data_IF_877665190340
#
_entry.id   IF_877665190340
#
_cell.length_a   1.000
_cell.length_b   1.000
_cell.length_c   1.000
_cell.angle_alpha   90.00
_cell.angle_beta   90.00
_cell.angle_gamma   90.00
#
_symmetry.space_group_name_H-M   'P 1'
#
loop_
_entity.id
_entity.type
_entity.pdbx_description
1 polymer ?
#
# COMPACT_ATOMS: atom_id res chain seq x y z
N UNK A 1 -25.47 20.58 -46.51
CA UNK A 1 -24.34 19.71 -46.97
C UNK A 1 -23.82 19.58 -45.59
N UNK A 2 -24.01 18.15 -44.84
CA UNK A 2 -23.48 17.49 -44.01
C UNK A 2 -21.90 16.78 -44.70
N UNK A 3 -21.50 17.34 -43.49
CA UNK A 3 -19.70 17.17 -43.56
C UNK A 3 -19.67 16.21 -42.28
N UNK A 4 -19.48 14.76 -42.82
CA UNK A 4 -18.98 13.66 -41.44
C UNK A 4 -17.60 13.63 -41.50
N UNK A 5 -17.29 14.09 -40.33
CA UNK A 5 -16.30 14.01 -39.55
C UNK A 5 -15.65 12.55 -38.79
N UNK A 6 -15.44 11.68 -39.75
CA UNK A 6 -14.65 10.36 -39.36
C UNK A 6 -14.17 10.28 -38.10
N UNK A 7 -14.76 9.29 -37.19
CA UNK A 7 -14.14 8.88 -36.07
C UNK A 7 -13.07 8.28 -35.77
N UNK A 8 -11.80 8.85 -36.13
CA UNK A 8 -10.70 7.57 -35.81
C UNK A 8 -10.40 7.06 -34.42
N UNK A 9 -10.57 5.79 -34.97
CA UNK A 9 -10.65 4.74 -34.08
C UNK A 9 -9.48 5.30 -32.82
N UNK A 10 -9.96 4.41 -31.71
CA UNK A 10 -9.31 4.27 -30.07
C UNK A 10 -7.84 4.64 -30.41
N UNK A 11 -7.19 4.58 -29.77
CA UNK A 11 -5.40 4.80 -30.18
C UNK A 11 -5.51 3.65 -28.87
N UNK A 12 -4.44 2.17 -29.38
CA UNK A 12 -3.87 1.86 -28.44
C UNK A 12 -3.33 1.91 -27.34
N UNK A 13 -4.49 1.39 -25.98
CA UNK A 13 -3.90 1.83 -24.63
C UNK A 13 -2.33 1.12 -24.79
N UNK A 14 -1.33 2.44 -24.52
CA UNK A 14 -0.12 2.36 -23.78
C UNK A 14 -0.18 2.60 -22.11
N UNK A 15 -0.01 0.87 -21.77
CA UNK A 15 0.13 1.00 -20.58
C UNK A 15 1.28 1.96 -20.07
N UNK A 16 0.51 3.12 -19.20
CA UNK A 16 1.64 4.25 -18.59
C UNK A 16 2.50 3.69 -17.49
N UNK A 17 3.69 2.81 -17.91
CA UNK A 17 4.76 2.88 -17.05
C UNK A 17 4.95 3.60 -16.15
N UNK A 18 4.32 3.64 -14.78
CA UNK A 18 4.24 5.04 -13.82
C UNK A 18 5.85 4.65 -13.28
N UNK A 19 6.41 5.85 -12.85
CA UNK A 19 7.90 5.81 -13.12
C UNK A 19 7.76 4.87 -11.38
N UNK A 20 8.92 3.69 -12.03
CA UNK A 20 9.29 3.18 -10.67
C UNK A 20 9.83 3.71 -9.66
N UNK A 21 9.45 3.97 -8.61
CA UNK A 21 10.15 3.83 -7.32
C UNK A 21 11.39 2.86 -7.19
N UNK A 22 12.34 3.16 -7.88
CA UNK A 22 13.86 2.25 -7.31
C UNK A 22 13.54 1.80 -5.81
N UNK A 23 13.81 -0.27 -5.87
CA UNK A 23 13.87 -0.54 -4.55
C UNK A 23 14.99 -0.17 -4.22
N UNK A 24 14.76 0.92 -3.26
CA UNK A 24 15.64 1.84 -2.29
C UNK A 24 16.71 0.69 -1.38
N UNK A 25 17.06 -0.47 -2.18
CA UNK A 25 17.59 -1.50 -1.24
C UNK A 25 17.95 -2.75 -1.97
N UNK A 26 19.51 -2.80 -2.26
CA UNK A 26 20.30 -3.80 -3.14
C UNK A 26 19.84 -5.30 -2.38
N UNK A 27 19.19 -6.01 -3.12
CA UNK A 27 18.62 -7.05 -2.75
C UNK A 27 19.98 -8.07 -2.82
N UNK A 28 19.99 -8.91 -1.56
CA UNK A 28 21.67 -9.80 -1.30
C UNK A 28 21.10 -11.29 -2.49
N UNK A 29 22.18 -11.21 -3.28
CA UNK A 29 21.76 -12.73 -3.64
C UNK A 29 21.81 -13.87 -3.45
N UNK A 30 21.14 -14.56 -2.83
CA UNK A 30 21.36 -15.95 -2.45
C UNK A 30 21.77 -16.76 -3.37
N UNK A 31 23.07 -17.60 -2.69
CA UNK A 31 23.25 -18.69 -3.71
C UNK A 31 22.59 -19.95 -3.89
N UNK A 32 21.95 -20.44 -2.94
CA UNK A 32 21.05 -21.88 -2.88
C UNK A 32 19.51 -21.48 -2.74
N UNK A 33 18.72 -20.29 -3.02
CA UNK A 33 17.35 -20.15 -3.32
C UNK A 33 17.55 -20.19 -4.86
N UNK A 34 16.05 -20.76 -5.09
CA UNK A 34 15.52 -20.73 -6.60
C UNK A 34 15.27 -19.58 -6.98
N UNK A 35 15.66 -19.12 -8.30
CA UNK A 35 15.25 -18.22 -9.13
C UNK A 35 14.67 -18.36 -10.37
N UNK A 36 13.67 -17.67 -11.05
CA UNK A 36 13.61 -17.82 -12.51
C UNK A 36 13.00 -16.23 -12.76
N UNK A 37 13.44 -16.36 -14.03
CA UNK A 37 12.97 -14.97 -15.42
C UNK A 37 11.48 -14.93 -14.59
N UNK A 38 10.94 -13.62 -14.74
CA UNK A 38 9.66 -13.11 -14.70
C UNK A 38 9.03 -12.94 -15.97
N UNK A 39 7.48 -13.97 -16.00
CA UNK A 39 6.98 -14.53 -16.85
C UNK A 39 6.59 -13.17 -18.25
N UNK A 40 6.74 -12.01 -17.77
CA UNK A 40 6.41 -11.00 -18.63
C UNK A 40 7.89 -10.07 -19.30
N UNK A 41 8.96 -10.57 -18.78
CA UNK A 41 9.81 -10.03 -19.19
C UNK A 41 10.38 -9.96 -20.28
N UNK A 42 10.10 -10.32 -21.47
CA UNK A 42 10.03 -10.42 -22.84
C UNK A 42 9.33 -8.67 -23.17
N UNK A 43 8.49 -8.78 -22.35
CA UNK A 43 7.66 -6.71 -23.18
C UNK A 43 8.12 -6.19 -22.41
N UNK A 44 9.46 -5.94 -21.40
CA UNK A 44 10.59 -4.78 -20.99
C UNK A 44 10.88 -4.49 -21.45
N UNK A 45 11.49 -3.19 -21.35
CA UNK A 45 12.47 -1.98 -21.87
C UNK A 45 13.74 -2.86 -21.67
N UNK A 46 13.72 -3.37 -20.33
CA UNK A 46 15.13 -3.68 -19.81
C UNK A 46 15.43 -4.88 -20.44
N UNK A 47 14.48 -5.83 -20.91
CA UNK A 47 14.72 -7.19 -21.47
C UNK A 47 15.09 -6.36 -23.03
N UNK A 48 14.76 -5.26 -23.54
CA UNK A 48 15.30 -4.85 -25.23
C UNK A 48 16.86 -4.65 -24.69
N UNK A 49 17.01 -3.96 -23.98
CA UNK A 49 18.54 -3.33 -23.74
C UNK A 49 19.28 -4.80 -23.33
N UNK A 50 19.05 -5.89 -22.25
CA UNK A 50 19.50 -6.97 -22.45
C UNK A 50 19.84 -7.61 -23.07
N UNK A 51 19.05 -7.86 -24.12
CA UNK A 51 19.30 -8.69 -25.88
C UNK A 51 20.48 -8.11 -26.59
N UNK A 52 21.22 -6.87 -26.28
CA UNK A 52 22.21 -6.21 -26.59
C UNK A 52 23.59 -6.74 -26.09
N UNK A 53 23.50 -7.48 -24.86
CA UNK A 53 24.51 -7.39 -23.87
C UNK A 53 24.61 -9.73 -23.93
N UNK A 54 25.48 -10.10 -24.90
CA UNK A 54 25.25 -11.79 -25.30
C UNK A 54 25.74 -12.42 -23.89
N UNK A 55 26.59 -12.07 -22.85
CA UNK A 55 26.74 -12.61 -21.40
C UNK A 55 25.52 -12.65 -20.64
N UNK A 56 24.90 -11.53 -20.48
CA UNK A 56 24.00 -11.24 -19.62
C UNK A 56 22.69 -12.01 -20.34
N UNK A 57 22.57 -12.23 -21.71
CA UNK A 57 21.26 -12.42 -22.03
C UNK A 57 21.64 -14.30 -22.14
N UNK A 58 22.80 -14.97 -22.65
CA UNK A 58 23.32 -16.23 -21.63
C UNK A 58 22.75 -16.94 -20.71
N UNK A 59 23.18 -15.67 -19.56
CA UNK A 59 22.92 -16.26 -18.11
C UNK A 59 21.37 -16.13 -17.50
N UNK A 60 20.48 -15.05 -18.72
CA UNK A 60 19.17 -15.07 -18.29
C UNK A 60 18.46 -16.19 -18.74
N UNK A 61 18.82 -16.60 -19.49
CA UNK A 61 18.35 -17.67 -20.43
C UNK A 61 18.38 -19.19 -19.93
N UNK A 62 19.56 -18.94 -18.83
CA UNK A 62 19.36 -20.51 -17.99
C UNK A 62 18.88 -20.55 -16.52
N UNK A 63 18.18 -19.16 -16.61
CA UNK A 63 16.61 -19.11 -15.63
C UNK A 63 15.49 -19.00 -15.87
N UNK A 64 15.36 -19.45 -17.90
CA UNK A 64 14.02 -20.30 -17.90
C UNK A 64 12.72 -20.71 -17.01
N UNK A 65 13.45 -21.81 -16.22
CA UNK A 65 13.11 -22.86 -15.34
C UNK A 65 13.76 -22.48 -13.75
N UNK A 66 12.86 -22.53 -13.35
CA UNK A 66 13.44 -22.44 -11.84
C UNK A 66 15.15 -22.96 -11.55
N UNK A 67 15.80 -22.18 -11.05
CA UNK A 67 17.06 -22.79 -10.81
C UNK A 67 17.69 -22.01 -9.83
N UNK A 68 18.92 -22.62 -8.76
CA UNK A 68 19.59 -21.80 -8.03
C UNK A 68 20.72 -21.14 -8.85
N UNK A 69 21.76 -20.00 -7.83
CA UNK A 69 22.69 -19.05 -8.36
C UNK A 69 23.81 -20.08 -8.71
N UNK A 70 24.14 -21.66 -7.53
CA UNK A 70 24.82 -22.32 -7.86
C UNK A 70 25.02 -23.86 -8.54
N UNK A 71 23.34 -24.23 -8.88
CA UNK A 71 23.26 -24.99 -10.28
C UNK A 71 23.63 -24.47 -11.61
N UNK A 72 23.35 -23.23 -11.57
CA UNK A 72 24.00 -22.02 -12.91
C UNK A 72 24.94 -21.95 -12.72
N UNK A 73 25.68 -21.63 -12.16
CA UNK A 73 26.89 -21.30 -12.14
C UNK A 73 28.01 -22.71 -12.22
N UNK A 74 27.50 -23.96 -11.76
CA UNK A 74 28.19 -24.99 -11.70
C UNK A 74 27.95 -25.63 -13.16
N UNK A 75 26.79 -25.64 -14.01
CA UNK A 75 26.72 -25.30 -15.32
C UNK A 75 27.55 -24.54 -16.26
N UNK A 76 27.77 -23.50 -15.74
CA UNK A 76 28.60 -22.43 -17.02
C UNK A 76 30.37 -22.51 -16.50
N UNK A 77 30.92 -23.25 -15.63
CA UNK A 77 32.34 -23.74 -15.81
C UNK A 77 32.55 -24.11 -17.09
N UNK A 78 31.52 -24.73 -17.59
CA UNK A 78 31.97 -25.83 -19.33
C UNK A 78 31.85 -25.01 -20.20
N UNK A 79 31.48 -23.54 -20.18
CA UNK A 79 30.83 -22.83 -21.27
C UNK A 79 30.83 -21.91 -21.89
N UNK A 80 31.97 -20.76 -20.77
CA UNK A 80 32.09 -19.55 -21.04
C UNK A 80 33.17 -18.92 -20.50
N UNK A 81 34.04 -18.10 -20.91
CA UNK A 81 34.90 -17.28 -20.46
C UNK A 81 34.66 -16.19 -18.85
N UNK A 82 33.63 -16.21 -18.22
CA UNK A 82 32.79 -15.70 -17.39
C UNK A 82 33.93 -15.77 -15.80
N UNK A 83 34.71 -15.35 -15.39
CA UNK A 83 34.88 -15.54 -13.84
C UNK A 83 33.48 -15.25 -12.88
N UNK A 84 33.23 -15.81 -12.26
CA UNK A 84 32.55 -15.43 -10.81
C UNK A 84 31.96 -14.40 -10.35
N UNK A 85 33.16 -13.62 -10.08
CA UNK A 85 32.76 -11.99 -10.17
C UNK A 85 31.91 -11.37 -10.89
N UNK A 86 32.03 -11.45 -12.35
CA UNK A 86 31.43 -11.03 -13.43
C UNK A 86 30.14 -11.47 -13.35
N UNK A 87 30.00 -13.21 -13.10
CA UNK A 87 28.81 -13.65 -12.95
C UNK A 87 27.89 -13.56 -11.84
N UNK A 88 28.29 -12.86 -10.98
CA UNK A 88 27.39 -12.38 -9.17
C UNK A 88 27.17 -11.05 -10.18
N UNK A 89 27.98 -10.66 -10.72
CA UNK A 89 27.35 -8.41 -10.90
C UNK A 89 26.47 -8.91 -12.54
N UNK A 90 26.59 -9.84 -13.01
CA UNK A 90 25.60 -9.81 -14.04
C UNK A 90 24.09 -10.41 -13.40
N UNK A 91 24.21 -11.62 -12.31
CA UNK A 91 23.00 -11.91 -11.69
C UNK A 91 22.29 -10.69 -10.63
N UNK A 92 22.91 -10.02 -10.61
CA UNK A 92 22.83 -8.98 -9.35
C UNK A 92 21.89 -7.88 -10.47
N UNK A 93 22.71 -7.47 -11.75
CA UNK A 93 22.17 -6.83 -12.73
C UNK A 93 20.53 -6.86 -13.00
N UNK A 94 20.32 -8.54 -13.12
CA UNK A 94 19.28 -8.98 -13.52
C UNK A 94 17.98 -8.91 -12.66
N UNK A 95 18.58 -9.20 -11.20
CA UNK A 95 17.70 -8.87 -9.95
C UNK A 95 17.37 -7.45 -9.57
N UNK A 96 18.17 -6.26 -10.06
CA UNK A 96 17.96 -5.03 -9.85
C UNK A 96 17.16 -4.59 -10.94
N UNK A 97 16.88 -5.44 -12.26
CA UNK A 97 16.33 -4.61 -13.39
C UNK A 97 14.85 -5.34 -13.59
N UNK A 98 14.55 -6.10 -12.24
CA UNK A 98 13.44 -7.07 -12.28
C UNK A 98 13.57 -7.79 -13.40
N UNK A 99 13.91 -8.87 -13.68
CA UNK A 99 13.99 -9.65 -14.27
C UNK A 99 14.26 -10.75 -14.21
N UNK A 100 14.92 -10.95 -13.14
CA UNK A 100 15.15 -12.45 -12.43
C UNK A 100 14.55 -11.90 -11.07
N UNK A 101 13.99 -13.18 -10.57
CA UNK A 101 13.35 -13.05 -9.26
C UNK A 101 13.41 -14.09 -8.30
N UNK A 102 13.53 -14.02 -7.26
CA UNK A 102 13.62 -15.29 -6.34
C UNK A 102 12.32 -15.71 -6.09
N UNK A 103 12.32 -17.03 -6.37
CA UNK A 103 11.10 -18.29 -6.39
C UNK A 103 10.89 -18.87 -4.70
N UNK A 104 9.92 -18.74 -4.00
CA UNK A 104 9.80 -19.02 -2.59
C UNK A 104 8.71 -19.08 -2.76
N UNK A 105 7.53 -19.88 -1.70
CA UNK A 105 7.03 -19.74 -0.71
C UNK A 105 6.72 -19.10 0.34
N UNK A 106 5.27 -18.21 0.18
CA UNK A 106 5.44 -16.79 1.03
C UNK A 106 5.23 -17.65 2.68
N UNK A 107 5.92 -16.38 3.88
CA UNK A 107 5.63 -17.13 5.01
C UNK A 107 3.89 -16.87 5.20
N UNK A 108 3.63 -17.86 6.31
CA UNK A 108 2.42 -17.44 6.67
C UNK A 108 2.29 -16.57 7.46
N UNK A 109 0.87 -15.05 7.05
CA UNK A 109 0.88 -14.38 7.45
C UNK A 109 0.10 -14.59 8.50
N UNK A 110 0.26 -13.78 10.10
CA UNK A 110 -0.39 -14.68 11.54
C UNK A 110 -0.86 -13.27 11.74
N UNK A 111 -2.22 -13.16 12.12
CA UNK A 111 -3.06 -11.91 12.47
C UNK A 111 -2.06 -10.69 11.72
N UNK A 112 -2.25 -10.31 10.87
CA UNK A 112 -1.52 -9.38 9.94
C UNK A 112 -2.62 -8.09 10.58
N UNK A 113 -1.86 -6.73 10.32
CA UNK A 113 -2.42 -5.51 10.77
C UNK A 113 -2.66 -4.75 10.07
N UNK A 114 -4.02 -4.38 9.28
CA UNK A 114 -3.98 -3.55 8.56
C UNK A 114 -4.54 -2.10 9.19
N UNK A 115 -3.83 -0.52 9.06
CA UNK A 115 -4.44 0.88 9.78
C UNK A 115 -5.18 1.09 8.66
N UNK A 116 -6.48 1.07 9.03
CA UNK A 116 -7.53 2.23 7.98
C UNK A 116 -8.22 2.82 8.68
N UNK A 117 -8.14 4.28 7.45
CA UNK A 117 -8.15 5.40 7.90
C UNK A 117 -8.75 6.63 6.64
N UNK A 118 -9.65 7.29 6.64
CA UNK A 118 -10.03 8.30 5.72
C UNK A 118 -8.46 8.74 5.00
N UNK A 119 -8.08 9.32 4.25
CA UNK A 119 -6.67 9.74 3.98
C UNK A 119 -6.95 11.23 4.40
N UNK A 120 -5.02 11.53 5.13
CA UNK A 120 -4.48 12.72 6.11
C UNK A 120 -5.77 12.34 7.56
N UNK A 121 -6.35 11.13 7.78
CA UNK A 121 -6.62 10.81 9.00
C UNK A 121 -5.40 11.31 10.07
N UNK A 122 -4.06 11.04 10.19
CA UNK A 122 -2.64 10.44 10.40
C UNK A 122 -2.00 9.25 10.76
N UNK A 123 -2.81 8.50 10.00
CA UNK A 123 -2.36 7.02 9.94
C UNK A 123 -0.72 6.85 9.43
N UNK A 124 0.29 7.58 9.09
CA UNK A 124 1.44 7.96 9.01
C UNK A 124 2.27 7.77 10.16
N UNK A 125 2.02 8.87 11.33
CA UNK A 125 2.10 8.37 12.30
C UNK A 125 2.03 7.07 13.50
N UNK A 126 0.60 6.75 13.09
CA UNK A 126 0.13 5.45 13.81
C UNK A 126 1.18 4.53 13.17
N UNK A 127 1.41 4.57 12.13
CA UNK A 127 2.04 3.77 11.30
C UNK A 127 3.48 3.41 11.75
N UNK A 128 4.43 4.80 11.60
CA UNK A 128 5.63 4.59 11.85
C UNK A 128 5.85 3.99 13.64
N UNK A 129 4.86 4.32 14.38
CA UNK A 129 4.92 4.02 15.79
C UNK A 129 4.77 2.71 15.70
N UNK A 130 3.64 2.29 15.53
CA UNK A 130 3.70 0.37 15.38
C UNK A 130 4.78 -0.59 14.90
N UNK A 131 5.31 0.39 13.86
CA UNK A 131 6.18 -0.44 12.99
C UNK A 131 7.74 -0.26 14.02
N UNK A 132 8.11 -0.02 14.99
CA UNK A 132 8.78 0.10 15.84
C UNK A 132 8.73 -1.19 16.97
N UNK A 133 7.56 -2.16 16.83
CA UNK A 133 7.49 -3.59 17.37
C UNK A 133 7.83 -4.20 16.91
N UNK A 134 8.94 -5.35 17.67
CA UNK A 134 9.99 -6.41 17.17
C UNK A 134 9.28 -7.09 16.33
N UNK A 135 8.01 -7.34 16.52
CA UNK A 135 7.28 -8.15 16.00
C UNK A 135 6.79 -7.92 14.58
N UNK A 136 6.93 -7.34 14.25
CA UNK A 136 6.05 -6.42 13.09
C UNK A 136 6.88 -6.03 11.64
N UNK A 137 6.27 -6.45 10.66
CA UNK A 137 7.12 -5.94 9.35
C UNK A 137 5.77 -6.02 8.32
N UNK A 138 6.56 -4.77 7.93
CA UNK A 138 5.71 -3.68 6.82
C UNK A 138 6.74 -3.75 5.49
N UNK A 139 6.45 -2.88 4.74
CA UNK A 139 6.63 -2.28 3.39
C UNK A 139 7.17 -1.02 3.39
N UNK A 140 7.28 -0.59 4.50
CA UNK A 140 8.21 0.85 4.96
C UNK A 140 7.01 1.98 4.34
N UNK A 141 6.20 1.78 3.46
CA UNK A 141 5.48 2.89 2.89
C UNK A 141 3.64 2.34 2.43
N UNK A 142 3.28 2.69 1.42
CA UNK A 142 1.74 1.98 0.96
C UNK A 142 2.10 1.47 0.24
N UNK A 143 0.95 0.90 -0.02
CA UNK A 143 1.14 -0.37 -1.27
C UNK A 143 0.45 -0.06 -2.28
N UNK A 144 0.26 1.09 -2.81
CA UNK A 144 -0.41 1.14 -4.19
C UNK A 144 -0.41 0.41 -5.32
N UNK A 145 1.00 0.34 -5.48
CA UNK A 145 1.22 -0.81 -6.44
C UNK A 145 1.81 -1.69 -6.56
N UNK A 146 2.09 -2.22 -5.40
CA UNK A 146 1.34 -3.55 -4.91
C UNK A 146 -0.04 -4.48 -5.23
N UNK A 147 -1.00 -3.79 -4.74
CA UNK A 147 -1.75 -4.24 -5.23
C UNK A 147 -2.46 -3.40 -6.88
N UNK A 148 -2.35 -2.69 -6.96
CA UNK A 148 -2.96 -2.22 -8.60
C UNK A 148 -1.83 -2.56 -9.62
N UNK A 149 -0.75 -2.47 -9.12
CA UNK A 149 0.32 -3.46 -10.38
C UNK A 149 -0.28 -4.67 -10.26
N UNK A 150 -1.41 -5.58 -9.74
CA UNK A 150 -1.61 -7.07 -10.02
C UNK A 150 -3.11 -6.30 -11.11
N UNK A 151 -2.82 -6.66 -12.15
CA UNK A 151 -4.06 -6.38 -13.70
C UNK A 151 -5.03 -6.57 -13.39
N UNK A 152 -5.63 -7.19 -12.84
CA UNK A 152 -7.11 -7.60 -12.40
C UNK A 152 -7.47 -6.55 -11.31
N UNK A 153 -6.77 -6.09 -10.22
CA UNK A 153 -6.95 -4.98 -9.14
C UNK A 153 -6.64 -3.98 -9.75
N UNK A 154 -5.71 -3.51 -10.43
CA UNK A 154 -5.92 -2.20 -11.37
C UNK A 154 -7.37 -1.18 -11.91
N UNK A 155 -8.17 0.07 -10.97
CA UNK A 155 -8.88 0.49 -11.87
C UNK A 155 -9.31 0.30 -12.74
N UNK A 156 -8.22 0.60 -13.75
CA UNK A 156 -8.63 0.35 -15.34
C UNK A 156 -9.34 -0.66 -15.53
N UNK A 157 -9.16 -2.00 -14.94
CA UNK A 157 -9.65 -3.09 -15.69
C UNK A 157 -11.11 -2.94 -15.04
N UNK A 158 -12.06 -2.34 -14.13
CA UNK A 158 -13.04 -1.88 -13.58
C UNK A 158 -13.65 -0.76 -14.39
N UNK A 159 -13.04 -0.02 -15.68
CA UNK A 159 -13.54 1.10 -15.64
C UNK A 159 -13.16 2.44 -15.27
N UNK A 160 -12.33 2.41 -14.37
CA UNK A 160 -12.63 3.05 -13.10
C UNK A 160 -13.95 4.01 -12.53
N UNK A 161 -14.46 3.11 -12.13
CA UNK A 161 -15.75 2.91 -11.47
C UNK A 161 -15.44 3.70 -9.53
N UNK A 162 -14.17 2.59 -9.30
CA UNK A 162 -14.15 3.16 -7.71
C UNK A 162 -12.52 2.29 -7.46
N UNK A 163 -11.97 2.47 -6.68
CA UNK A 163 -11.03 1.96 -5.99
C UNK A 163 -11.50 0.54 -5.17
N UNK A 164 -12.56 0.50 -5.45
CA UNK A 164 -13.33 -0.62 -4.76
C UNK A 164 -12.97 -2.19 -5.12
N UNK A 165 -12.35 -3.11 -3.94
CA UNK A 165 -12.19 -4.45 -4.26
C UNK A 165 -13.37 -4.87 -2.74
N UNK A 166 -13.70 -6.22 -3.31
CA UNK A 166 -14.70 -7.12 -2.51
C UNK A 166 -14.01 -8.82 -2.33
N UNK A 167 -14.81 -9.84 -1.75
CA UNK A 167 -14.28 -11.01 -1.74
C UNK A 167 -13.94 -11.62 -2.97
N UNK A 168 -14.99 -10.84 -3.88
CA UNK A 168 -15.36 -11.95 -5.58
C UNK A 168 -13.42 -11.33 -6.03
N UNK A 169 -12.55 -10.38 -5.58
CA UNK A 169 -11.43 -9.92 -6.39
C UNK A 169 -10.28 -10.86 -6.16
N UNK A 170 -10.78 -11.76 -4.72
CA UNK A 170 -9.89 -12.35 -3.79
C UNK A 170 -9.71 -13.59 -4.26
N UNK A 171 -9.33 -14.19 -5.33
CA UNK A 171 -8.91 -15.14 -6.32
C UNK A 171 -7.62 -15.68 -6.07
N UNK A 172 -7.74 -17.39 -5.39
CA UNK A 172 -6.06 -17.60 -4.94
C UNK A 172 -4.95 -17.57 -5.54
N UNK A 173 -5.20 -17.19 -6.86
CA UNK A 173 -3.78 -16.76 -7.44
C UNK A 173 -3.38 -15.32 -7.24
N UNK A 174 -4.57 -14.58 -7.29
CA UNK A 174 -4.84 -13.34 -6.86
C UNK A 174 -3.56 -12.73 -5.41
N UNK A 175 -5.17 -13.34 -4.53
CA UNK A 175 -3.88 -13.57 -3.26
C UNK A 175 -2.59 -14.19 -3.53
N UNK A 176 -2.13 -15.30 -3.47
CA UNK A 176 -0.80 -15.91 -3.49
C UNK A 176 0.02 -14.56 -4.17
N UNK A 177 -0.22 -14.11 -5.03
CA UNK A 177 0.68 -13.12 -5.85
C UNK A 177 0.96 -12.10 -4.97
N UNK A 178 -0.57 -11.00 -4.43
CA UNK A 178 -0.42 -10.32 -3.53
C UNK A 178 0.83 -10.74 -2.06
N UNK A 179 0.75 -11.61 -1.58
CA UNK A 179 1.24 -12.29 -0.79
C UNK A 179 2.90 -12.30 -1.10
N UNK A 180 3.06 -12.64 -2.13
CA UNK A 180 4.69 -13.00 -2.75
C UNK A 180 4.92 -11.26 -2.76
N UNK A 181 4.60 -10.34 -3.08
CA UNK A 181 4.70 -8.90 -3.32
C UNK A 181 4.96 -8.15 -2.16
N UNK A 182 4.22 -8.29 -1.40
CA UNK A 182 4.54 -7.86 -0.17
C UNK A 182 5.24 -8.83 0.37
N UNK A 183 6.20 -10.02 0.36
CA UNK A 183 7.22 -10.49 0.96
C UNK A 183 8.30 -10.09 0.61
N UNK A 184 8.33 -8.84 -1.05
CA UNK A 184 9.64 -8.97 -1.45
C UNK A 184 10.04 -7.46 -1.11
N UNK A 185 9.00 -6.64 -0.29
CA UNK A 185 9.39 -5.87 0.66
C UNK A 185 9.41 -5.69 1.84
N UNK A 186 8.70 -6.88 2.66
CA UNK A 186 8.92 -6.72 3.79
C UNK A 186 10.23 -6.73 4.43
N UNK A 187 10.42 -5.70 5.21
CA UNK A 187 11.29 -5.44 6.22
C UNK A 187 10.83 -5.08 7.70
N UNK A 188 11.77 -5.62 8.41
CA UNK A 188 11.38 -5.17 10.01
C UNK A 188 11.59 -3.85 10.38
N UNK A 189 11.92 -3.81 11.63
CA UNK A 189 11.71 -2.58 12.17
C UNK A 189 13.47 -2.24 12.08
N UNK A 190 14.51 -2.97 12.22
CA UNK A 190 16.03 -2.48 11.81
C UNK A 190 16.40 -2.42 10.50
N UNK A 191 15.05 -2.19 9.34
CA UNK A 191 15.10 -2.59 7.86
C UNK A 191 16.05 -3.58 7.52
N UNK A 192 15.86 -4.66 8.28
CA UNK A 192 16.10 -5.52 7.82
C UNK A 192 15.48 -6.35 6.43
N UNK A 193 15.79 -6.89 5.52
CA UNK A 193 14.97 -7.36 4.88
C UNK A 193 14.50 -8.89 4.90
N UNK A 194 13.53 -9.55 4.31
CA UNK A 194 13.15 -10.91 4.58
C UNK A 194 13.96 -11.77 3.72
N UNK A 195 13.71 -11.24 2.64
CA UNK A 195 14.34 -11.99 1.69
C UNK A 195 16.17 -11.91 1.55
N UNK A 196 16.54 -11.38 2.49
CA UNK A 196 17.98 -11.24 2.65
C UNK A 196 18.38 -11.53 3.70
N UNK A 197 17.04 -12.27 4.67
CA UNK A 197 17.45 -13.30 5.96
C UNK A 197 18.20 -14.83 5.11
N UNK A 198 18.77 -15.29 5.56
CA UNK A 198 19.58 -17.04 5.19
C UNK A 198 18.40 -17.66 5.27
N UNK A 199 18.14 -18.37 4.13
CA UNK A 199 16.83 -19.38 4.12
C UNK A 199 16.20 -19.89 5.08
N UNK A 200 17.01 -20.57 6.26
CA UNK A 200 17.10 -21.19 7.42
C UNK A 200 16.62 -20.17 8.48
N UNK A 201 17.08 -18.82 8.24
CA UNK A 201 16.55 -17.98 9.15
C UNK A 201 15.66 -17.22 8.79
N UNK A 202 14.85 -17.66 7.62
CA UNK A 202 13.49 -16.66 7.54
C UNK A 202 12.41 -17.16 8.04
N UNK A 203 11.45 -15.94 9.25
CA UNK A 203 10.72 -16.92 9.71
C UNK A 203 9.50 -17.02 8.94
N UNK A 204 8.64 -18.57 9.56
CA UNK A 204 7.57 -19.22 9.06
C UNK A 204 6.11 -18.71 9.01
N UNK A 205 6.37 -17.70 9.71
CA UNK A 205 5.14 -16.82 10.52
C UNK A 205 5.54 -15.50 10.54
N UNK A 206 4.73 -14.35 9.68
CA UNK A 206 4.89 -13.30 9.82
C UNK A 206 3.83 -12.23 10.23
N UNK A 207 4.00 -11.35 11.26
CA UNK A 207 2.93 -10.19 11.56
C UNK A 207 3.39 -9.37 10.71
N UNK A 208 2.20 -9.02 9.56
CA UNK A 208 2.37 -7.82 8.47
C UNK A 208 1.74 -6.75 9.47
N UNK A 209 2.38 -5.53 9.41
CA UNK A 209 1.72 -4.21 9.07
C UNK A 209 1.56 -3.70 7.80
N UNK A 210 0.45 -3.12 7.81
CA UNK A 210 0.78 -2.28 6.32
C UNK A 210 -0.76 -0.62 6.72
N UNK A 211 -0.72 -0.29 5.59
CA UNK A 211 -1.28 1.10 5.58
C UNK A 211 -1.34 1.91 4.59
N UNK A 212 -2.46 1.89 3.80
CA UNK A 212 -2.41 2.79 2.08
C UNK A 212 -4.06 2.94 2.63
N UNK A 213 -4.28 4.38 1.97
CA UNK A 213 -5.07 5.10 2.42
C UNK A 213 -6.29 4.58 1.66
N UNK A 214 -6.24 3.86 0.40
CA UNK A 214 -7.33 3.31 -0.79
C UNK A 214 -7.92 1.96 0.11
N UNK A 215 -7.31 1.68 0.93
CA UNK A 215 -7.83 0.29 1.85
C UNK A 215 -8.97 0.61 2.54
N UNK A 216 -9.30 2.05 2.94
CA UNK A 216 -10.60 1.99 3.15
C UNK A 216 -12.07 1.77 2.13
N UNK A 217 -11.68 1.05 0.98
CA UNK A 217 -12.47 0.71 0.20
C UNK A 217 -12.42 -0.83 -0.39
N UNK A 218 -11.25 -1.95 0.97
CA UNK A 218 -10.85 -2.81 0.09
C UNK A 218 -10.56 -3.66 1.62
N UNK A 219 -11.42 -3.11 2.64
CA UNK A 219 -11.71 -4.00 3.54
C UNK A 219 -12.06 -5.72 3.03
N UNK A 220 -13.19 -5.95 2.65
CA UNK A 220 -13.59 -7.31 2.43
C UNK A 220 -12.92 -8.22 1.49
N UNK A 221 -12.16 -7.32 0.27
CA UNK A 221 -10.87 -8.11 -0.50
C UNK A 221 -9.55 -8.88 0.87
N UNK A 222 -9.30 -7.44 1.58
CA UNK A 222 -8.29 -8.02 2.53
C UNK A 222 -8.77 -9.09 3.37
N UNK A 223 -9.44 -8.86 3.65
CA UNK A 223 -10.30 -10.04 4.93
C UNK A 223 -10.16 -11.25 4.27
N UNK A 224 -10.49 -11.38 2.66
CA UNK A 224 -10.23 -12.98 2.24
C UNK A 224 -9.29 -13.19 1.75
N UNK A 225 -8.09 -12.16 1.58
CA UNK A 225 -6.57 -12.53 0.63
C UNK A 225 -5.83 -12.92 2.58
N UNK A 226 -6.38 -11.99 3.56
CA UNK A 226 -6.03 -12.43 5.28
C UNK A 226 -6.24 -12.34 6.13
N UNK A 227 -7.63 -14.28 6.10
CA UNK A 227 -7.89 -14.53 6.60
C UNK A 227 -7.95 -14.19 8.29
N UNK A 228 -6.98 -14.31 9.03
CA UNK A 228 -6.65 -13.61 10.24
C UNK A 228 -6.46 -12.19 10.61
N UNK A 229 -6.81 -11.15 9.47
CA UNK A 229 -6.60 -9.96 9.26
C UNK A 229 -7.09 -8.90 10.37
N UNK A 230 -6.31 -8.46 11.27
CA UNK A 230 -6.83 -7.48 12.38
C UNK A 230 -7.14 -6.02 11.71
N UNK A 231 -8.03 -4.91 12.13
CA UNK A 231 -8.13 -3.78 11.41
C UNK A 231 -8.05 -2.79 12.57
N UNK A 232 -7.42 -1.57 12.70
CA UNK A 232 -6.68 -0.41 13.38
C UNK A 232 -8.03 0.86 12.59
N UNK A 233 -9.33 0.78 12.93
CA UNK A 233 -9.98 2.39 12.13
C UNK A 233 -9.39 3.36 13.32
N UNK A 234 -8.48 4.02 12.23
CA UNK A 234 -8.19 5.71 12.57
C UNK A 234 -8.99 7.11 12.30
N UNK A 235 -10.08 6.69 13.31
CA UNK A 235 -10.81 8.43 12.81
C UNK A 235 -10.03 9.74 13.36
N UNK A 236 -9.99 10.75 12.74
CA UNK A 236 -9.93 12.26 13.00
C UNK A 236 -11.16 13.10 12.85
N UNK A 237 -11.32 13.78 13.85
CA UNK A 237 -12.33 15.11 13.42
C UNK A 237 -12.92 15.63 11.86
N UNK A 238 -13.90 15.57 11.58
CA UNK A 238 -14.14 15.73 10.54
C UNK A 238 -13.94 16.97 9.96
N UNK A 239 -13.75 18.39 11.02
CA UNK A 239 -12.93 19.40 10.26
C UNK A 239 -11.90 19.43 10.25
N UNK A 240 -11.16 18.78 10.82
CA UNK A 240 -9.64 18.67 10.53
C UNK A 240 -9.24 17.99 9.92
N UNK A 241 -9.76 16.86 9.50
CA UNK A 241 -9.62 16.16 8.42
C UNK A 241 -9.75 16.52 6.86
N UNK A 242 -11.40 16.75 7.26
CA UNK A 242 -11.48 17.72 5.80
C UNK A 242 -10.92 19.04 5.08
N UNK A 243 -10.55 19.53 6.61
CA UNK A 243 -9.21 21.01 5.77
C UNK A 243 -7.63 19.82 5.07
N UNK A 244 -7.66 19.42 5.88
CA UNK A 244 -6.28 18.68 5.20
C UNK A 244 -6.58 17.68 4.35
N UNK A 245 -7.30 17.33 3.74
CA UNK A 245 -7.67 17.13 1.98
C UNK A 245 -8.05 17.90 0.99
N UNK A 246 -8.79 19.40 1.52
CA UNK A 246 -8.84 20.26 1.03
C UNK A 246 -7.48 20.72 0.54
N UNK A 247 -6.74 20.76 1.89
CA UNK A 247 -4.89 21.58 1.44
C UNK A 247 -4.36 20.59 0.44
N UNK A 248 -4.87 19.15 0.64
CA UNK A 248 -3.94 18.18 -0.42
C UNK A 248 -4.36 18.72 -1.62
N UNK A 249 -5.59 18.15 -1.67
CA UNK A 249 -6.05 18.65 -3.56
C UNK A 249 -5.34 20.33 -3.69
N UNK A 250 -5.33 21.32 -3.27
CA UNK A 250 -5.27 22.30 -3.52
C UNK A 250 -3.37 22.38 -3.98
N UNK A 251 -2.75 21.87 -3.01
CA UNK A 251 -1.02 21.24 -3.14
C UNK A 251 -1.06 20.59 -4.48
N UNK A 252 -1.75 19.51 -5.34
CA UNK A 252 -1.39 18.63 -6.10
C UNK A 252 -0.54 17.74 -5.71
N UNK A 253 -0.21 17.85 -4.38
CA UNK A 253 1.21 16.49 -3.84
C UNK A 253 0.40 15.08 -3.47
N UNK A 254 -1.25 14.84 -3.54
CA UNK A 254 -1.42 13.50 -3.38
C UNK A 254 -2.35 13.12 -4.60
N UNK A 255 -1.65 13.61 -6.16
CA UNK A 255 -2.71 13.15 -7.53
C UNK A 255 -1.96 11.70 -7.29
N UNK A 256 -3.30 10.76 -7.29
CA UNK A 256 -3.50 9.47 -7.12
C UNK A 256 -4.04 9.03 -9.32
N UNK A 257 -4.45 10.14 -9.60
CA UNK A 257 -4.77 9.92 -11.22
C UNK A 257 -4.52 11.21 -12.06
N UNK A 258 -3.58 10.80 -13.32
CA UNK A 258 -3.24 12.00 -13.82
C UNK A 258 -4.44 12.57 -15.37
N UNK A 259 -5.37 10.98 -15.60
CA UNK A 259 -5.76 11.21 -16.58
C UNK A 259 -7.04 10.60 -16.69
N UNK A 260 -7.93 10.72 -15.73
CA UNK A 260 -8.62 9.86 -15.26
C UNK A 260 -10.26 9.93 -16.37
N UNK A 261 -10.54 9.18 -17.19
CA UNK A 261 -11.44 9.11 -18.13
C UNK A 261 -12.54 9.68 -17.75
N UNK A 262 -13.01 10.27 -17.86
CA UNK A 262 -14.56 11.11 -17.61
C UNK A 262 -14.44 12.00 -16.73
N UNK A 263 -13.14 12.50 -16.43
CA UNK A 263 -12.77 13.80 -15.68
C UNK A 263 -12.50 14.91 -16.39
N UNK A 264 -13.56 15.87 -16.53
CA UNK A 264 -12.93 17.23 -16.68
C UNK A 264 -11.86 17.99 -16.81
N UNK A 265 -11.37 17.71 -15.37
CA UNK A 265 -9.96 17.93 -14.99
C UNK A 265 -8.40 17.08 -14.72
N UNK A 266 -7.40 18.05 -15.13
CA UNK A 266 -6.27 17.16 -15.45
C UNK A 266 -6.11 16.07 -14.18
N UNK A 267 -6.17 16.10 -13.00
CA UNK A 267 -5.62 15.51 -12.23
C UNK A 267 -7.14 15.20 -10.53
N UNK A 268 -7.00 13.85 -10.23
CA UNK A 268 -7.54 13.61 -9.31
C UNK A 268 -6.77 13.48 -8.09
N UNK A 269 -6.72 13.84 -6.64
CA UNK A 269 -6.17 13.30 -5.51
C UNK A 269 -6.86 12.44 -5.02
N UNK A 270 -6.25 12.23 -4.18
CA UNK A 270 -6.21 10.33 -2.75
C UNK A 270 -6.95 9.45 -3.72
N UNK A 271 -8.20 8.98 -3.20
CA UNK A 271 -8.83 7.34 -3.33
C UNK A 271 -10.10 7.95 -4.36
N UNK A 272 -10.42 6.88 -5.35
CA UNK A 272 -11.54 7.06 -6.08
C UNK A 272 -12.96 6.34 -5.58
N UNK A 273 -13.67 7.20 -5.10
CA UNK A 273 -15.09 6.66 -4.54
C UNK A 273 -15.36 6.55 -5.61
N UNK A 274 -16.59 5.45 -4.88
CA UNK A 274 -17.81 4.72 -6.11
C UNK A 274 -18.88 6.38 -6.72
N UNK A 275 -18.93 6.47 -7.38
CA UNK A 275 -20.51 7.52 -7.79
C UNK A 275 -18.98 8.53 -7.74
N UNK A 276 -17.89 9.15 -7.96
CA UNK A 276 -17.11 9.85 -8.01
C UNK A 276 -17.35 10.95 -9.72
N UNK A 277 -17.86 10.48 -10.68
CA UNK A 277 -18.58 10.80 -11.81
C UNK A 277 -19.54 12.08 -11.30
N UNK A 278 -20.27 12.09 -10.86
CA UNK A 278 -21.38 12.89 -10.09
C UNK A 278 -21.08 14.55 -9.54
N UNK A 279 -19.39 14.11 -9.56
CA UNK A 279 -18.66 15.30 -8.81
C UNK A 279 -18.22 15.93 -9.73
N UNK A 280 -18.50 16.22 -11.32
CA UNK A 280 -17.80 16.79 -11.97
C UNK A 280 -17.71 19.00 -11.71
N UNK A 281 -19.33 18.97 -11.18
CA UNK A 281 -19.30 20.67 -10.90
C UNK A 281 -19.39 21.04 -9.66
N UNK A 282 -18.80 19.67 -8.37
CA UNK A 282 -18.95 20.15 -7.27
C UNK A 282 -17.19 21.06 -6.80
N UNK A 283 -17.42 21.48 -5.71
CA UNK A 283 -16.32 22.57 -5.78
C UNK A 283 -14.61 21.45 -4.87
N UNK A 284 -14.03 21.90 -4.60
CA UNK A 284 -12.80 21.02 -4.26
C UNK A 284 -13.35 20.61 -2.54
N UNK A 285 -13.88 21.35 -2.05
CA UNK A 285 -14.56 21.14 -0.85
C UNK A 285 -15.45 20.07 -0.12
N UNK A 286 -16.76 19.91 -1.25
CA UNK A 286 -17.24 19.15 -1.41
C UNK A 286 -16.74 17.96 -1.97
N UNK A 287 -15.83 17.80 -2.61
CA UNK A 287 -15.30 16.70 -3.23
C UNK A 287 -14.73 15.91 -1.92
N UNK A 288 -13.67 17.03 -1.27
CA UNK A 288 -12.98 16.26 0.13
C UNK A 288 -13.75 15.69 1.21
N UNK A 289 -15.25 16.61 1.06
CA UNK A 289 -15.85 16.10 2.07
C UNK A 289 -17.07 14.72 1.31
N UNK A 290 -17.03 14.98 0.38
CA UNK A 290 -17.79 13.44 -0.24
C UNK A 290 -16.56 11.97 -0.03
N UNK A 291 -14.97 12.43 -0.07
CA UNK A 291 -14.42 11.34 0.16
C UNK A 291 -13.85 11.22 1.50
N UNK A 292 -13.84 12.18 2.34
CA UNK A 292 -14.30 12.12 3.91
C UNK A 292 -15.64 11.22 4.71
N UNK A 293 -16.66 11.31 3.82
CA UNK A 293 -17.97 10.39 4.51
C UNK A 293 -17.94 9.08 3.57
N UNK A 294 -17.27 8.61 2.15
CA UNK A 294 -17.38 7.75 1.61
C UNK A 294 -16.25 6.98 2.34
N UNK A 295 -15.08 7.15 3.00
CA UNK A 295 -14.23 6.18 3.57
C UNK A 295 -14.98 6.27 4.79
N UNK A 296 -15.46 6.84 5.62
CA UNK A 296 -16.09 6.50 6.84
C UNK A 296 -17.14 5.68 7.08
N UNK A 297 -18.32 5.60 5.90
CA UNK A 297 -19.30 4.82 5.52
C UNK A 297 -18.63 3.99 5.35
N UNK A 298 -18.14 3.19 4.67
CA UNK A 298 -17.24 2.34 3.88
C UNK A 298 -16.70 1.10 4.82
N UNK A 299 -16.08 2.07 5.50
CA UNK A 299 -15.14 1.50 6.81
C UNK A 299 -15.98 0.95 7.49
N UNK A 300 -17.05 1.37 8.55
CA UNK A 300 -17.95 1.36 9.08
C UNK A 300 -18.84 -0.13 8.67
N UNK A 301 -19.40 0.27 7.26
CA UNK A 301 -20.07 -0.80 7.23
C UNK A 301 -19.54 -2.26 6.68
N UNK A 302 -18.34 -1.97 6.59
CA UNK A 302 -17.44 -3.05 5.92
C UNK A 302 -16.89 -3.63 7.52
N UNK A 303 -16.40 -2.97 8.27
CA UNK A 303 -16.39 -3.33 9.60
C UNK A 303 -16.69 -3.94 10.74
N UNK A 304 -18.15 -3.51 10.11
CA UNK A 304 -19.71 -4.05 11.21
C UNK A 304 -20.08 -5.05 10.57
N UNK A 305 -19.86 -5.90 9.20
CA UNK A 305 -19.54 -7.21 9.26
C UNK A 305 -18.54 -8.10 9.63
N UNK A 306 -17.66 -7.73 10.63
CA UNK A 306 -16.92 -8.62 10.54
C UNK A 306 -16.89 -8.81 12.50
N UNK A 307 -16.19 -10.14 13.32
CA UNK A 307 -16.03 -10.04 14.11
C UNK A 307 -15.66 -8.83 15.28
N UNK A 308 -16.60 -8.59 16.06
CA UNK A 308 -15.23 -7.37 16.98
C UNK A 308 -14.53 -7.52 17.19
N UNK A 309 -13.72 -8.90 17.50
CA UNK A 309 -12.04 -9.47 18.24
C UNK A 309 -11.23 -8.92 16.64
N UNK A 310 -11.68 -8.74 15.51
CA UNK A 310 -11.25 -8.44 14.79
C UNK A 310 -10.81 -6.62 14.26
N UNK A 311 -11.33 -6.18 14.77
CA UNK A 311 -11.06 -4.51 14.56
C UNK A 311 -10.93 -3.73 15.71
N UNK A 312 -10.40 -2.81 15.96
CA UNK A 312 -10.94 -1.59 16.94
C UNK A 312 -10.57 0.13 16.46
N UNK A 313 -11.63 0.94 17.18
CA UNK A 313 -11.63 2.39 16.73
C UNK A 313 -10.22 3.18 18.09
N UNK A 314 -9.29 3.71 16.84
CA UNK A 314 -8.75 4.93 17.43
C UNK A 314 -9.30 6.25 16.66
N UNK A 315 -9.45 6.85 18.03
CA UNK A 315 -9.10 8.26 17.82
C UNK A 315 -7.65 9.03 17.45
N UNK A 316 -7.78 10.10 16.47
CA UNK A 316 -6.37 10.62 16.38
C UNK A 316 -6.09 11.46 17.86
N UNK A 317 -7.21 12.15 18.35
CA UNK A 317 -6.65 13.12 19.46
C UNK A 317 -6.73 12.54 20.01
N UNK A 318 -6.59 10.83 20.74
CA UNK A 318 -6.36 10.26 21.60
C UNK A 318 -4.64 9.84 21.79
N UNK A 319 -4.60 9.75 20.27
CA UNK A 319 -3.04 8.99 20.03
C UNK A 319 -2.17 9.96 20.11
N UNK A 320 -2.37 11.37 19.78
CA UNK A 320 -1.67 12.80 20.41
C UNK A 320 -1.60 13.07 21.50
N UNK A 321 -2.67 12.90 22.20
CA UNK A 321 -2.76 13.88 23.70
C UNK A 321 -2.56 12.78 24.68
N UNK A 322 -2.43 11.15 24.48
CA UNK A 322 -2.40 10.31 25.28
C UNK A 322 -1.69 9.00 24.43
N UNK A 323 -0.32 8.70 24.03
CA UNK A 323 0.16 7.91 23.18
C UNK A 323 0.33 6.55 23.43
N UNK A 324 1.02 7.01 24.64
CA UNK A 324 1.60 5.81 25.64
C UNK A 324 0.30 4.82 25.66
N UNK A 325 -0.37 5.21 26.41
CA UNK A 325 -2.13 4.70 27.07
C UNK A 325 -2.90 4.31 25.00
N UNK A 326 -3.02 5.15 24.24
CA UNK A 326 -3.20 4.34 22.80
C UNK A 326 -2.56 3.33 22.52
N UNK A 327 -1.43 3.39 22.31
CA UNK A 327 -0.77 2.46 21.76
C UNK A 327 -0.32 1.20 22.81
N UNK A 328 -0.51 1.26 23.82
CA UNK A 328 -0.88 0.05 25.04
C UNK A 328 -2.67 -0.14 24.81
N UNK A 329 -3.19 0.28 24.42
CA UNK A 329 -4.59 -0.59 23.51
C UNK A 329 -4.75 -0.77 22.65
N UNK A 330 -3.73 -0.74 21.81
CA UNK A 330 -3.67 -1.14 20.40
C UNK A 330 -2.76 -2.12 20.76
N UNK A 331 -1.60 -2.40 21.16
CA UNK A 331 -0.64 -3.65 21.52
C UNK A 331 -1.60 -4.84 22.22
N UNK A 332 -2.35 -4.43 23.07
CA UNK A 332 -3.06 -5.59 23.64
C UNK A 332 -4.07 -5.97 22.50
N UNK A 333 -5.06 -5.38 22.20
CA UNK A 333 -6.15 -5.76 21.06
C UNK A 333 -5.28 -6.63 20.07
N UNK A 334 -3.86 -6.64 19.48
CA UNK A 334 -3.07 -6.90 18.41
C UNK A 334 -2.22 -8.11 18.98
N UNK A 335 -1.92 -8.17 20.38
CA UNK A 335 -1.47 -9.04 20.99
C UNK A 335 0.49 -9.04 21.04
N UNK A 336 0.82 -7.64 20.93
CA UNK A 336 2.01 -6.83 20.71
C UNK A 336 2.68 -6.66 22.14
N UNK A 337 4.18 -7.42 21.96
CA UNK A 337 5.07 -6.80 23.08
C UNK A 337 5.41 -5.87 23.12
N UNK A 338 5.36 -5.32 24.14
CA UNK A 338 6.11 -3.79 24.24
C UNK A 338 7.58 -4.15 24.76
N UNK A 339 8.90 -4.00 24.28
CA UNK A 339 10.39 -4.18 25.02
C UNK A 339 10.59 -2.47 25.38
N UNK A 340 12.00 -2.43 25.41
CA UNK A 340 11.91 -1.35 26.10
C UNK A 340 12.86 -0.23 25.19
N UNK A 341 13.00 -0.45 23.55
CA UNK A 341 12.60 0.39 22.38
C UNK A 341 11.32 1.22 22.34
N UNK A 342 10.10 0.16 22.57
CA UNK A 342 8.86 0.95 22.56
C UNK A 342 8.54 1.69 24.10
N UNK A 343 8.96 1.30 25.16
CA UNK A 343 8.73 2.25 26.14
C UNK A 343 9.23 3.55 25.91
N UNK A 344 10.55 3.46 25.55
CA UNK A 344 10.83 4.28 25.16
C UNK A 344 10.61 5.66 24.35
N UNK A 345 10.24 4.20 23.46
CA UNK A 345 9.61 5.91 22.58
C UNK A 345 8.11 6.65 23.05
N UNK A 346 7.25 5.93 23.62
CA UNK A 346 6.16 6.01 24.20
C UNK A 346 6.54 6.96 25.37
N UNK A 347 7.26 6.45 26.13
CA UNK A 347 8.39 8.10 27.03
C UNK A 347 8.58 9.59 26.79
N UNK A 348 8.44 9.56 25.21
CA UNK A 348 8.27 10.86 24.53
C UNK A 348 6.86 11.42 23.94
N UNK A 349 7.31 12.71 23.36
CA UNK A 349 6.09 12.98 22.65
C UNK A 349 6.19 12.65 21.48
N UNK A 350 5.26 11.72 20.17
CA UNK A 350 5.57 11.32 19.19
C UNK A 350 6.01 12.30 18.12
N UNK A 351 6.41 11.85 17.24
CA UNK A 351 7.30 13.02 16.32
C UNK A 351 6.19 13.66 14.95
N UNK A 352 6.28 14.80 14.80
CA UNK A 352 5.73 15.08 13.48
C UNK A 352 5.98 14.48 12.51
N UNK A 353 4.58 13.47 12.11
CA UNK A 353 4.43 12.49 10.97
C UNK A 353 5.14 12.86 9.45
N UNK A 354 6.26 12.65 8.75
CA UNK A 354 7.08 12.89 7.56
C UNK A 354 5.88 13.45 6.32
N UNK A 355 4.70 12.89 6.40
CA UNK A 355 3.14 13.29 5.34
C UNK A 355 3.00 14.46 5.54
N UNK A 356 3.10 15.31 6.94
CA UNK A 356 2.41 16.31 7.44
C UNK A 356 3.04 17.62 6.64
N UNK A 357 1.91 18.45 6.17
CA UNK A 357 1.80 19.78 5.46
C UNK A 357 2.60 20.72 6.19
N UNK A 358 1.96 20.71 7.40
CA UNK A 358 2.64 21.55 8.86
C UNK A 358 2.61 20.90 10.13
N UNK A 359 2.92 21.67 11.08
CA UNK A 359 2.80 21.05 12.22
C UNK A 359 0.71 21.01 12.59
N UNK A 360 0.80 19.98 13.45
CA UNK A 360 -0.69 19.32 14.39
C UNK A 360 -0.87 20.52 14.91
N UNK A 361 -1.95 20.77 14.56
CA UNK A 361 -2.67 22.10 15.99
C UNK A 361 -4.25 21.71 15.49
N UNK A 362 -4.89 21.40 16.96
CA UNK A 362 -6.79 21.47 16.99
C UNK A 362 -7.41 22.70 15.83
N UNK A 363 -6.73 23.39 16.06
CA UNK A 363 -7.52 24.75 15.19
C UNK A 363 -6.96 25.49 14.09
N UNK A 364 -5.97 24.27 13.60
CA UNK A 364 -5.56 24.67 12.00
C UNK A 364 -7.13 24.68 11.02
N UNK A 365 -7.93 23.70 11.13
CA UNK A 365 -9.35 23.59 10.33
C UNK A 365 -9.69 25.36 9.91
N UNK A 366 -9.65 26.42 10.82
CA UNK A 366 -10.46 27.69 11.11
C UNK A 366 -9.82 28.51 9.89
N UNK A 367 -8.62 28.41 9.26
CA UNK A 367 -8.38 28.66 8.04
C UNK A 367 -9.15 28.40 6.70
N UNK A 368 -9.76 27.27 6.83
CA UNK A 368 -10.85 27.00 5.82
C UNK A 368 -12.34 26.53 6.52
N UNK A 369 -12.65 27.76 7.80
CA UNK A 369 -13.65 27.61 8.51
C UNK A 369 -15.43 27.67 7.53
N UNK A 370 -15.07 28.75 6.60
CA UNK A 370 -15.76 29.34 5.54
C UNK A 370 -16.34 28.65 4.37
N UNK A 371 -15.80 27.62 4.35
CA UNK A 371 -15.77 26.61 2.90
C UNK A 371 -16.48 25.37 3.77
N UNK A 372 -16.01 25.20 4.82
CA UNK A 372 -16.05 23.41 5.85
C UNK A 372 -17.70 23.45 6.44
N UNK A 373 -17.43 24.49 6.86
CA UNK A 373 -18.42 25.01 8.20
C UNK A 373 -20.02 24.49 7.38
N UNK A 374 -20.41 25.15 6.16
CA UNK A 374 -21.47 25.06 5.40
C UNK A 374 -21.66 23.26 4.95
N UNK A 375 -20.61 22.47 5.20
CA UNK A 375 -20.69 21.09 4.53
C UNK A 375 -20.93 20.26 5.53
N UNK A 376 -20.44 20.79 7.38
CA UNK A 376 -21.11 19.68 8.21
C UNK A 376 -22.06 19.43 8.81
N UNK A 377 -23.27 20.11 8.33
CA UNK A 377 -24.95 19.39 8.70
C UNK A 377 -24.93 18.43 7.89
N UNK A 378 -24.47 17.74 6.65
CA UNK A 378 -24.92 16.72 5.77
C UNK A 378 -23.95 15.60 6.52
N UNK A 379 -22.73 15.89 6.98
CA UNK A 379 -22.09 14.90 7.53
C UNK A 379 -22.49 14.09 8.83
N UNK A 380 -23.13 15.12 9.47
CA UNK A 380 -24.09 14.67 11.03
C UNK A 380 -24.43 13.15 10.87
N UNK A 381 -24.62 12.63 10.18
CA UNK A 381 -25.38 11.12 9.98
C UNK A 381 -24.07 10.38 10.43
N UNK A 382 -22.99 10.70 9.62
CA UNK A 382 -22.15 9.33 9.80
C UNK A 382 -20.98 9.87 10.72
N UNK A 383 -20.90 10.75 11.30
CA UNK A 383 -20.36 11.70 12.68
C UNK A 383 -20.68 10.97 13.69
N UNK A 384 -22.43 10.81 14.00
CA UNK A 384 -22.88 10.43 14.72
C UNK A 384 -22.87 8.47 15.29
N UNK A 385 -22.90 7.96 13.50
CA UNK A 385 -22.44 6.38 14.19
C UNK A 385 -21.02 6.19 14.26
N UNK A 386 -20.20 6.79 13.98
CA UNK A 386 -18.71 7.05 14.72
C UNK A 386 -18.49 7.20 15.89
N UNK A 387 -19.28 8.03 16.48
CA UNK A 387 -19.54 8.54 17.74
C UNK A 387 -19.92 7.02 18.73
N UNK A 388 -21.14 6.59 18.11
CA UNK A 388 -21.46 5.66 18.60
C UNK A 388 -20.81 4.11 18.71
N UNK A 389 -19.78 4.02 17.72
CA UNK A 389 -18.61 3.25 17.68
C UNK A 389 -18.03 3.25 18.62
N UNK A 390 -17.24 4.59 19.00
CA UNK A 390 -16.18 4.75 19.79
C UNK A 390 -16.66 4.45 21.33
N UNK A 391 -18.37 4.49 21.70
CA UNK A 391 -18.67 4.30 22.97
C UNK A 391 -18.89 2.20 23.25
N UNK A 392 -18.70 1.89 21.99
CA UNK A 392 -19.02 0.45 21.97
C UNK A 392 -17.84 0.36 21.92
N UNK A 393 -16.63 0.15 21.64
CA UNK A 393 -15.49 -0.08 21.40
C UNK A 393 -14.83 -0.32 22.96
N UNK A 394 -15.00 -0.18 23.51
CA UNK A 394 -13.72 -0.36 25.46
C UNK A 394 -14.83 -1.01 26.00
N UNK A 395 -16.50 -1.18 26.25
CA UNK A 395 -17.08 -1.86 26.73
C UNK A 395 -16.88 -3.34 26.74
#
# INVERSE_FOLDING_TARGET
MLKSSERKAPKKFKTGVLARKKLQVKLQIQWDAGYQVVANAAETKEFQRLQKLPAEKQIFDLFREKATIAEVWAKKVSETEINQEKFVRIVQKLTDLELLVEEFQPPQFVKPIFIISAPRAGSTLLFETLSQFPELWTIGGESHDLIEGIPQLHPSTHNYTSNRLTEADAQPEICETLQKRFVRQLRDRTQQAYLDLPLQERPPKVRFLEKTPKNVLRIPFLKAAFPEALFIYLYRDPRQNISSLLDGWRSRRFVSYRNLPGWDYQEWSFFLPPNWSSLQTSSIVEIAAYQWKTANSYILDDLNNLPRSSWCLVRYSDLVREPKQTITKIGNFAELNRDEHIEKILSQSLPVSRMALSAPSPEKWRKNAQEIEPILPNLEPIIKLVEKENESSFA
#
